data_IF_238848226426
#
_entry.id   IF_238848226426
#
_cell.length_a   1.000
_cell.length_b   1.000
_cell.length_c   1.000
_cell.angle_alpha   90.00
_cell.angle_beta   90.00
_cell.angle_gamma   90.00
#
_symmetry.space_group_name_H-M   'P 1'
#
loop_
_entity.id
_entity.type
_entity.pdbx_description
1 polymer ?
#
# COMPACT_ATOMS: atom_id res chain seq x y z
N UNK A 1 13.36 11.25 0.80
CA UNK A 1 12.77 11.43 1.71
C UNK A 1 11.42 11.98 1.11
N UNK A 2 11.56 13.31 0.77
CA UNK A 2 10.56 14.47 0.37
C UNK A 2 9.49 13.59 -0.85
N UNK A 3 10.16 13.14 -1.84
CA UNK A 3 9.18 12.73 -3.10
C UNK A 3 8.45 11.00 -2.48
N UNK A 4 9.25 10.13 -1.52
CA UNK A 4 8.48 8.98 -0.73
C UNK A 4 7.25 9.48 0.14
N UNK A 5 7.70 10.74 0.59
CA UNK A 5 6.51 11.14 1.92
C UNK A 5 5.44 11.62 0.72
N UNK A 6 5.32 12.15 -0.90
CA UNK A 6 4.46 12.83 -1.41
C UNK A 6 3.40 11.77 -1.93
N UNK A 7 4.46 10.91 -2.64
CA UNK A 7 3.67 9.74 -3.24
C UNK A 7 2.88 8.80 -2.03
N UNK A 8 3.42 8.58 -0.83
CA UNK A 8 3.16 7.57 -0.06
C UNK A 8 2.58 8.30 1.13
N UNK A 9 0.77 8.65 1.53
CA UNK A 9 0.59 9.72 2.53
C UNK A 9 0.80 9.00 3.73
N UNK A 10 1.40 7.82 4.28
CA UNK A 10 1.52 7.46 5.13
C UNK A 10 2.94 7.58 5.81
N UNK A 11 3.06 8.68 7.00
CA UNK A 11 4.72 8.14 7.36
C UNK A 11 5.45 6.99 7.61
N UNK A 12 6.10 6.32 6.74
CA UNK A 12 7.21 5.14 6.78
C UNK A 12 8.21 4.96 8.11
N UNK A 13 8.63 6.10 8.71
CA UNK A 13 9.27 6.38 10.31
C UNK A 13 8.84 5.84 11.36
N UNK A 14 8.56 4.31 11.49
CA UNK A 14 8.28 3.78 12.40
C UNK A 14 9.74 3.74 13.55
N UNK A 15 9.26 4.63 14.80
CA UNK A 15 10.37 5.07 15.78
C UNK A 15 10.38 3.48 16.67
N UNK A 16 9.61 3.23 16.43
CA UNK A 16 9.43 1.51 17.41
C UNK A 16 8.38 0.91 16.49
N UNK A 17 8.79 -1.19 16.77
CA UNK A 17 8.09 -2.08 16.30
C UNK A 17 6.52 -1.57 16.41
N UNK A 18 6.03 -1.45 17.28
CA UNK A 18 4.33 -1.09 17.46
C UNK A 18 4.09 -0.65 16.40
N UNK A 19 5.12 0.99 16.18
CA UNK A 19 4.79 1.75 14.98
C UNK A 19 4.98 1.03 13.54
N UNK A 20 5.65 0.30 13.11
CA UNK A 20 5.54 -0.67 11.92
C UNK A 20 4.19 -1.50 11.45
N UNK A 21 4.09 -1.97 13.10
CA UNK A 21 3.27 -3.25 12.69
C UNK A 21 1.61 -2.34 12.77
N UNK A 22 1.46 -1.24 13.05
CA UNK A 22 0.72 -0.18 12.94
C UNK A 22 0.41 0.21 11.36
N UNK A 23 1.57 0.89 10.65
CA UNK A 23 1.76 1.45 9.19
C UNK A 23 1.14 0.06 8.52
N UNK A 24 2.12 -1.05 8.42
CA UNK A 24 1.75 -2.28 7.91
C UNK A 24 0.10 -2.97 8.35
N UNK A 25 -0.46 -2.82 9.17
CA UNK A 25 -1.97 -2.92 9.34
C UNK A 25 -2.91 -1.66 8.75
N UNK A 26 -2.63 -0.60 8.50
CA UNK A 26 -3.32 0.31 7.91
C UNK A 26 -3.33 0.02 6.48
N UNK A 27 -1.91 -0.09 5.93
CA UNK A 27 -1.77 -0.30 4.31
C UNK A 27 -2.47 -1.57 4.21
N UNK A 28 -2.67 -2.94 4.61
CA UNK A 28 -3.13 -3.90 4.58
C UNK A 28 -4.57 -3.57 4.37
N UNK A 29 -5.02 -2.92 5.46
CA UNK A 29 -6.78 -2.43 5.90
C UNK A 29 -7.19 -1.30 4.53
N UNK A 30 -6.20 -0.54 3.75
CA UNK A 30 -6.65 0.19 2.76
C UNK A 30 -6.70 -0.70 1.09
N UNK A 31 -5.90 -1.76 1.56
CA UNK A 31 -5.53 -2.78 0.22
C UNK A 31 -6.79 -3.10 0.13
N UNK A 32 -6.84 -3.68 1.45
CA UNK A 32 -8.50 -5.06 1.51
C UNK A 32 -10.05 -4.02 1.03
N UNK A 33 -9.84 -3.08 1.51
CA UNK A 33 -11.21 -2.33 1.65
C UNK A 33 -10.89 -1.86 -0.21
N UNK A 34 -10.18 -1.30 -0.81
CA UNK A 34 -9.75 -0.92 -1.95
C UNK A 34 -9.85 -2.42 -3.47
N UNK A 35 -9.25 -3.66 -2.33
CA UNK A 35 -9.69 -4.52 -3.37
C UNK A 35 -10.96 -5.11 -3.20
N UNK A 36 -11.78 -5.21 -2.29
CA UNK A 36 -12.89 -5.40 -2.50
C UNK A 36 -14.17 -4.40 -3.39
N UNK A 37 -13.89 -3.14 -3.23
CA UNK A 37 -14.32 -2.35 -3.88
C UNK A 37 -14.08 -2.53 -5.48
N UNK A 38 -12.51 -2.84 -5.75
CA UNK A 38 -12.34 -2.91 -7.18
C UNK A 38 -12.80 -4.36 -7.95
N UNK A 39 -12.82 -5.39 -7.14
CA UNK A 39 -13.85 -6.91 -7.15
C UNK A 39 -14.94 -6.73 -7.42
N UNK A 40 -15.69 -5.90 -6.90
CA UNK A 40 -17.08 -5.35 -6.66
C UNK A 40 -17.47 -4.60 -7.98
N UNK A 41 -16.41 -3.69 -8.35
CA UNK A 41 -16.94 -3.26 -9.89
C UNK A 41 -16.39 -3.89 -10.94
N UNK A 42 -15.31 -5.32 -10.91
CA UNK A 42 -15.08 -5.54 -11.95
C UNK A 42 -15.99 -7.23 -12.09
N UNK A 43 -16.94 -6.80 -11.71
CA UNK A 43 -18.52 -7.89 -12.28
C UNK A 43 -18.95 -7.16 -13.44
N UNK A 44 -18.68 -6.16 -13.70
CA UNK A 44 -18.56 -5.62 -15.45
C UNK A 44 -17.36 -5.83 -15.73
N UNK A 45 -17.96 -6.55 -17.36
CA UNK A 45 -16.88 -7.43 -18.43
C UNK A 45 -15.60 -6.39 -18.81
N UNK A 46 -16.37 -4.46 -19.29
CA UNK A 46 -15.49 -3.86 -19.49
C UNK A 46 -14.78 -3.50 -18.26
N UNK A 47 -15.44 -2.67 -17.10
CA UNK A 47 -14.86 -2.40 -15.99
C UNK A 47 -13.67 -3.30 -15.46
N UNK A 48 -13.84 -4.65 -15.52
CA UNK A 48 -13.25 -5.85 -14.79
C UNK A 48 -11.68 -5.51 -15.14
N UNK A 49 -11.77 -5.18 -16.50
CA UNK A 49 -10.13 -5.35 -17.46
C UNK A 49 -9.67 -4.29 -16.50
N UNK A 50 -9.72 -3.00 -16.66
CA UNK A 50 -9.46 -1.30 -16.26
C UNK A 50 -9.44 -1.75 -14.69
N UNK A 51 -9.83 -2.35 -13.80
CA UNK A 51 -9.92 -2.76 -12.42
C UNK A 51 -8.80 -3.43 -12.13
N UNK A 52 -9.08 -4.23 -13.19
CA UNK A 52 -7.92 -5.64 -12.62
C UNK A 52 -6.50 -4.79 -13.10
N UNK A 53 -6.64 -3.69 -13.89
CA UNK A 53 -5.30 -2.95 -14.25
C UNK A 53 -4.90 -2.29 -13.24
N UNK A 54 -5.82 -1.55 -12.55
CA UNK A 54 -5.50 -0.56 -11.64
C UNK A 54 -5.39 -1.44 -10.58
N UNK A 55 -6.45 -2.71 -10.00
CA UNK A 55 -5.83 -3.16 -8.81
C UNK A 55 -4.73 -3.91 -8.64
N UNK A 56 -3.92 -4.40 -10.00
CA UNK A 56 -2.51 -5.11 -10.06
C UNK A 56 -1.65 -3.54 -9.98
N UNK A 57 -2.00 -2.27 -10.11
CA UNK A 57 -1.09 -1.22 -9.87
C UNK A 57 -1.07 -1.05 -8.49
N UNK A 58 -2.45 -1.03 -7.91
CA UNK A 58 -2.39 -0.64 -6.23
C UNK A 58 -1.82 -1.77 -5.21
N UNK A 59 -2.22 -2.83 -5.66
CA UNK A 59 -0.94 -4.28 -4.98
C UNK A 59 0.08 -4.07 -5.15
N UNK A 60 0.65 -3.45 -6.26
CA UNK A 60 2.43 -3.38 -6.59
C UNK A 60 2.74 -2.22 -5.38
N UNK A 61 1.87 -1.21 -5.96
CA UNK A 61 2.11 0.20 -4.60
C UNK A 61 2.27 -0.50 -3.25
N UNK A 62 1.37 -0.80 -3.14
CA UNK A 62 0.91 -1.47 -1.17
C UNK A 62 1.97 -2.43 -0.80
N UNK A 63 2.64 -3.21 -2.00
CA UNK A 63 3.74 -4.02 -1.71
C UNK A 63 4.63 -3.47 -1.42
N UNK A 64 5.00 -2.14 -2.36
CA UNK A 64 6.19 -1.72 -2.80
C UNK A 64 5.94 -0.99 -0.88
N UNK A 65 5.08 0.38 -0.49
CA UNK A 65 4.95 0.32 0.45
C UNK A 65 4.97 -0.19 1.99
N UNK A 66 4.93 -1.67 1.96
CA UNK A 66 5.46 -2.86 3.00
C UNK A 66 6.61 -2.66 3.29
N UNK A 67 7.44 -3.17 2.02
CA UNK A 67 8.42 -3.48 1.51
C UNK A 67 9.61 -2.18 2.14
N UNK A 68 9.53 -0.77 1.84
CA UNK A 68 9.45 0.42 2.08
C UNK A 68 9.53 0.35 3.77
N UNK A 69 8.56 0.24 4.06
CA UNK A 69 8.45 0.14 5.69
C UNK A 69 9.15 -0.97 6.69
N UNK A 70 9.66 -1.96 5.87
CA UNK A 70 10.87 -2.98 6.27
C UNK A 70 11.66 -2.60 6.59
N UNK A 71 12.15 -2.01 5.07
CA UNK A 71 13.54 -1.43 4.80
C UNK A 71 14.21 -0.12 5.94
N UNK A 72 12.79 1.00 6.57
CA UNK A 72 12.89 1.79 6.71
C UNK A 72 13.36 0.82 8.64
N UNK A 73 12.51 0.07 8.94
CA UNK A 73 12.68 -0.38 10.25
C UNK A 73 13.88 -0.73 10.48
N UNK A 74 14.31 -1.36 9.35
CA UNK A 74 15.93 -2.41 9.44
C UNK A 74 16.87 -1.03 9.17
N UNK A 75 16.26 0.44 9.33
CA UNK A 75 17.53 1.20 9.06
C UNK A 75 18.46 1.14 8.19
N UNK A 76 18.22 0.59 6.87
CA UNK A 76 18.51 0.49 5.83
C UNK A 76 18.33 1.57 5.28
N UNK A 77 17.24 2.19 5.20
CA UNK A 77 17.17 3.35 4.14
C UNK A 77 17.11 4.55 5.59
N UNK A 78 18.35 5.64 5.48
CA UNK A 78 18.05 6.74 6.02
C UNK A 78 17.67 7.98 5.53
#
# INVERSE_FOLDING_TARGET
>A
MELLKKIFPFSFVAKDVASLVIICLLHLVVDVVLGFVIGLLAKLPIVGVVMGLVGSLVGLYVLAGLVLALLAYFKVLK
#
